data_IF_700124957580
#
_entry.id   IF_700124957580
#
_cell.length_a   1.000
_cell.length_b   1.000
_cell.length_c   1.000
_cell.angle_alpha   90.00
_cell.angle_beta   90.00
_cell.angle_gamma   90.00
#
_symmetry.space_group_name_H-M   'P 1'
#
loop_
_entity.id
_entity.type
_entity.pdbx_description
1 polymer ?
#
# COMPACT_ATOMS: atom_id res chain seq x y z
N UNK A 1 -7.96 -23.55 12.15
CA UNK A 1 -8.36 -22.72 11.48
C UNK A 1 -8.70 -21.15 12.19
N UNK A 2 -8.15 -21.10 13.69
CA UNK A 2 -8.61 -19.89 14.31
C UNK A 2 -7.92 -19.18 14.89
N UNK A 3 -6.55 -19.22 14.23
CA UNK A 3 -5.12 -18.64 14.93
C UNK A 3 -5.27 -16.94 14.23
N UNK A 4 -6.00 -16.78 13.16
CA UNK A 4 -6.38 -15.43 12.31
C UNK A 4 -7.37 -14.55 13.47
N UNK A 5 -8.26 -14.93 13.63
CA UNK A 5 -9.68 -14.79 14.56
C UNK A 5 -9.23 -14.27 15.98
N UNK A 6 -8.34 -15.11 16.66
CA UNK A 6 -7.80 -14.50 17.86
C UNK A 6 -6.16 -14.54 16.96
N UNK A 7 -6.76 -12.58 16.98
CA UNK A 7 -5.02 -11.90 16.60
C UNK A 7 -5.00 -11.59 18.00
N UNK A 8 -4.01 -12.06 19.35
CA UNK A 8 -3.02 -12.09 20.09
C UNK A 8 -2.71 -10.94 19.75
N UNK A 9 -2.73 -9.68 19.62
CA UNK A 9 -1.72 -9.05 18.85
C UNK A 9 -0.77 -8.78 20.20
N UNK A 10 0.17 -9.13 20.07
CA UNK A 10 1.33 -8.86 21.47
C UNK A 10 1.11 -7.31 22.20
N UNK A 11 1.15 -6.94 23.41
CA UNK A 11 1.59 -5.43 23.64
C UNK A 11 2.71 -4.94 22.75
N UNK A 12 2.55 -3.64 22.43
CA UNK A 12 3.03 -3.00 21.35
C UNK A 12 4.68 -3.19 21.55
N UNK A 13 4.93 -3.15 22.81
CA UNK A 13 6.93 -3.12 23.90
C UNK A 13 6.79 -5.00 24.14
N UNK A 14 5.93 -5.98 23.93
CA UNK A 14 6.19 -6.77 24.55
C UNK A 14 7.47 -7.61 23.99
N UNK A 15 8.02 -7.28 22.30
CA UNK A 15 9.23 -7.58 21.35
C UNK A 15 10.45 -7.26 22.27
N UNK A 16 9.88 -5.80 22.09
CA UNK A 16 11.02 -4.82 23.10
C UNK A 16 11.34 -5.50 24.14
N UNK A 17 10.34 -5.53 25.19
CA UNK A 17 10.80 -5.82 26.43
C UNK A 17 11.25 -7.82 26.74
N UNK A 18 10.44 -8.44 26.24
CA UNK A 18 11.48 -9.51 26.19
C UNK A 18 12.58 -9.43 25.79
N UNK A 19 13.43 -8.95 24.40
CA UNK A 19 14.28 -8.17 24.10
C UNK A 19 15.47 -7.86 24.49
N UNK A 20 14.93 -6.68 25.57
CA UNK A 20 15.71 -6.33 26.59
C UNK A 20 15.98 -7.16 27.86
N UNK A 21 15.10 -7.98 28.50
CA UNK A 21 14.93 -9.33 29.21
C UNK A 21 15.79 -10.20 28.83
N UNK A 22 16.18 -10.47 27.52
CA UNK A 22 17.82 -11.50 27.14
C UNK A 22 18.36 -10.37 26.88
N UNK A 23 18.69 -9.60 26.71
CA UNK A 23 20.04 -9.02 26.40
C UNK A 23 20.30 -8.44 28.39
N UNK A 24 19.96 -8.34 29.10
CA UNK A 24 19.38 -8.17 30.44
C UNK A 24 19.92 -9.71 31.50
N UNK A 25 19.81 -10.26 31.19
CA UNK A 25 20.17 -12.13 31.53
C UNK A 25 21.19 -12.50 31.20
N UNK A 26 21.85 -11.87 29.92
CA UNK A 26 23.46 -12.83 29.31
C UNK A 26 23.96 -11.62 29.61
N UNK A 27 23.64 -10.52 29.98
CA UNK A 27 24.88 -9.62 30.43
C UNK A 27 24.78 -9.21 32.03
N UNK A 28 23.87 -9.49 32.51
CA UNK A 28 24.12 -8.97 33.18
C UNK A 28 23.56 -7.68 33.82
N UNK A 29 22.66 -6.75 33.15
CA UNK A 29 22.59 -5.34 32.73
C UNK A 29 23.79 -4.54 32.31
N UNK A 30 25.31 -5.13 32.22
CA UNK A 30 26.98 -4.97 32.15
C UNK A 30 26.78 -5.36 30.53
N UNK A 31 25.77 -4.43 29.33
CA UNK A 31 26.28 -4.10 28.02
C UNK A 31 26.97 -3.36 27.82
N UNK A 32 28.20 -3.64 27.74
CA UNK A 32 29.31 -2.47 26.78
C UNK A 32 29.82 -2.99 25.31
N UNK A 33 28.75 -3.59 25.10
CA UNK A 33 28.93 -5.14 23.39
C UNK A 33 27.79 -3.68 22.75
N UNK A 34 28.48 -3.27 21.36
CA UNK A 34 27.35 -2.22 21.10
C UNK A 34 26.32 -3.70 19.79
N UNK A 35 24.94 -2.91 19.65
CA UNK A 35 23.63 -3.70 19.54
C UNK A 35 24.18 -4.18 17.89
N UNK A 36 24.71 -3.85 17.25
CA UNK A 36 25.47 -4.40 15.74
C UNK A 36 25.84 -5.30 16.27
N UNK A 37 27.05 -5.93 17.18
CA UNK A 37 27.92 -6.76 17.22
C UNK A 37 27.10 -8.27 17.80
N UNK A 38 25.86 -7.70 18.59
CA UNK A 38 25.46 -8.69 19.50
C UNK A 38 24.00 -9.37 18.85
N UNK A 39 23.92 -8.97 17.29
CA UNK A 39 22.88 -9.57 16.42
C UNK A 39 23.46 -10.11 15.30
N UNK A 40 24.75 -9.71 15.25
CA UNK A 40 25.57 -9.86 13.91
C UNK A 40 25.73 -11.83 14.18
N UNK A 41 25.97 -12.53 13.11
CA UNK A 41 25.97 -13.84 12.75
C UNK A 41 27.46 -13.97 13.86
N UNK A 42 27.38 -15.36 14.67
CA UNK A 42 28.71 -15.79 15.04
C UNK A 42 30.02 -16.38 14.05
N UNK A 43 29.54 -16.46 12.68
CA UNK A 43 30.25 -16.36 11.50
C UNK A 43 31.39 -15.24 11.28
N UNK A 44 30.43 -14.25 11.70
CA UNK A 44 30.80 -13.08 10.92
C UNK A 44 31.51 -12.22 12.52
N UNK A 45 32.04 -12.92 13.63
CA UNK A 45 31.96 -12.44 14.53
C UNK A 45 31.57 -11.73 15.41
N UNK A 46 29.99 -11.58 15.44
CA UNK A 46 29.26 -11.41 16.38
C UNK A 46 28.44 -12.50 17.82
N UNK A 47 27.29 -12.39 18.54
CA UNK A 47 26.81 -13.47 19.36
C UNK A 47 26.37 -14.02 18.89
N UNK A 48 25.55 -14.08 17.52
CA UNK A 48 24.27 -14.90 17.08
C UNK A 48 22.98 -14.08 17.61
N UNK A 49 22.72 -13.81 17.96
CA UNK A 49 21.50 -12.73 19.37
C UNK A 49 20.65 -12.93 18.11
N UNK A 50 19.07 -13.16 18.59
CA UNK A 50 18.33 -12.82 17.80
C UNK A 50 17.28 -11.95 17.70
N UNK A 51 17.79 -11.21 16.56
CA UNK A 51 16.47 -9.76 16.71
C UNK A 51 15.29 -10.19 16.32
N UNK A 52 14.51 -9.69 17.72
CA UNK A 52 13.03 -10.72 17.73
C UNK A 52 12.24 -9.22 16.66
N UNK A 53 12.43 -7.96 16.57
CA UNK A 53 11.64 -7.19 15.54
C UNK A 53 12.15 -7.64 13.93
N UNK A 54 13.32 -8.13 14.20
CA UNK A 54 13.91 -8.15 12.46
C UNK A 54 13.30 -9.64 11.96
N UNK A 55 13.07 -10.37 13.12
CA UNK A 55 12.19 -11.66 12.38
C UNK A 55 10.69 -11.54 12.42
N UNK A 56 9.92 -10.75 13.18
CA UNK A 56 8.57 -9.94 12.80
C UNK A 56 8.73 -9.83 11.79
N UNK A 57 9.78 -8.63 11.49
CA UNK A 57 9.67 -8.09 9.66
C UNK A 57 9.93 -9.21 8.39
N UNK A 58 10.80 -9.85 8.83
CA UNK A 58 11.26 -10.93 8.23
C UNK A 58 9.89 -11.75 7.34
N UNK A 59 9.25 -12.13 8.69
CA UNK A 59 8.13 -12.97 8.92
C UNK A 59 6.69 -12.41 7.79
N UNK A 60 6.87 -11.42 8.16
CA UNK A 60 5.49 -10.57 6.81
C UNK A 60 5.92 -10.19 6.07
N UNK A 61 7.48 -10.40 5.32
CA UNK A 61 7.98 -9.93 3.95
C UNK A 61 7.68 -11.39 3.77
N UNK A 62 7.95 -12.48 4.52
CA UNK A 62 7.56 -13.56 3.46
C UNK A 62 6.14 -14.01 3.27
N UNK A 63 4.75 -13.69 3.67
CA UNK A 63 3.76 -13.37 4.15
C UNK A 63 3.60 -12.62 3.04
N UNK A 64 3.74 -11.79 2.70
CA UNK A 64 3.61 -10.70 1.22
C UNK A 64 3.95 -11.01 0.06
N UNK A 65 5.68 -11.75 0.11
CA UNK A 65 6.08 -12.44 -0.81
C UNK A 65 4.99 -13.62 -1.35
N UNK A 66 4.11 -14.37 -0.59
CA UNK A 66 3.74 -15.88 -0.44
C UNK A 66 2.32 -15.14 -1.05
N UNK A 67 1.82 -14.09 -0.41
CA UNK A 67 0.42 -13.82 -1.01
C UNK A 67 0.62 -12.68 -2.04
N UNK A 68 1.42 -12.05 -2.51
CA UNK A 68 1.68 -11.85 -4.04
C UNK A 68 2.42 -13.04 -5.18
N UNK A 69 3.18 -13.60 -5.04
CA UNK A 69 3.73 -14.56 -6.12
C UNK A 69 3.54 -16.00 -5.35
N UNK A 70 3.27 -16.41 -4.59
CA UNK A 70 2.83 -18.10 -3.80
C UNK A 70 1.98 -18.71 -4.69
N UNK A 71 1.45 -19.78 -4.29
CA UNK A 71 0.59 -20.49 -5.05
C UNK A 71 -0.82 -20.20 -5.11
N UNK A 72 -1.77 -20.64 -5.26
CA UNK A 72 -2.86 -19.78 -5.62
C UNK A 72 -4.12 -20.79 -4.42
N UNK A 73 -3.21 -22.33 -4.53
CA UNK A 73 -4.19 -22.94 -3.42
C UNK A 73 -3.59 -22.62 -1.69
N UNK A 74 -3.16 -21.73 -1.44
CA UNK A 74 -2.86 -21.21 -0.33
C UNK A 74 -4.17 -21.10 0.50
N UNK A 75 -4.51 -22.22 1.48
CA UNK A 75 -6.02 -22.20 2.15
C UNK A 75 -6.03 -20.78 3.28
N UNK A 76 -4.87 -19.93 3.31
CA UNK A 76 -4.89 -18.68 4.17
C UNK A 76 -5.12 -17.14 2.95
N UNK A 77 -5.11 -17.74 1.86
CA UNK A 77 -4.96 -16.49 1.15
C UNK A 77 -6.07 -15.72 0.73
N UNK A 78 -7.64 -16.62 0.38
CA UNK A 78 -8.89 -15.93 0.32
C UNK A 78 -9.12 -15.38 1.76
N UNK A 79 -8.82 -15.86 2.95
CA UNK A 79 -9.07 -14.88 4.12
C UNK A 79 -8.28 -13.83 3.91
N UNK A 80 -6.70 -13.69 3.59
CA UNK A 80 -6.40 -12.55 3.49
C UNK A 80 -6.72 -11.75 2.67
N UNK A 81 -6.69 -12.16 1.45
CA UNK A 81 -7.46 -11.06 0.69
C UNK A 81 -8.79 -10.27 1.18
N UNK A 82 -9.84 -11.24 1.23
CA UNK A 82 -10.79 -10.34 2.32
C UNK A 82 -10.42 -9.49 3.37
N UNK A 83 -10.07 -9.36 3.62
CA UNK A 83 -9.44 -8.78 5.08
C UNK A 83 -8.62 -7.64 4.12
N UNK A 84 -7.79 -7.52 3.28
CA UNK A 84 -7.43 -6.76 2.96
C UNK A 84 -8.02 -5.77 2.21
N UNK A 85 -8.93 -6.25 1.40
CA UNK A 85 -10.06 -5.52 0.68
C UNK A 85 -10.57 -4.46 1.38
N UNK A 86 -10.56 -5.00 2.83
CA UNK A 86 -11.30 -3.73 3.55
C UNK A 86 -10.41 -2.39 4.07
N UNK A 87 -9.76 -2.81 3.46
CA UNK A 87 -8.38 -1.32 3.81
C UNK A 87 -8.79 0.02 2.92
N UNK A 88 -8.98 0.84 3.85
CA UNK A 88 -9.90 2.44 3.66
C UNK A 88 -10.94 2.28 2.54
N UNK A 89 -11.98 0.73 2.45
CA UNK A 89 -12.95 1.34 2.10
C UNK A 89 -12.58 0.56 0.56
N UNK A 90 -11.47 0.61 0.33
CA UNK A 90 -11.08 0.87 -1.20
C UNK A 90 -11.43 -0.96 -1.90
N UNK A 91 -11.66 -1.77 -1.24
CA UNK A 91 -11.65 -2.88 -1.89
C UNK A 91 -10.89 -3.57 -3.11
N UNK A 92 -9.67 -2.87 -2.29
CA UNK A 92 -8.48 -3.38 -2.99
C UNK A 92 -7.53 -4.79 -2.16
N UNK A 93 -6.58 -5.75 -3.19
CA UNK A 93 -6.34 -6.67 -2.36
C UNK A 93 -4.75 -6.51 -2.85
N UNK A 94 -4.32 -7.33 -3.73
CA UNK A 94 -2.77 -7.19 -4.17
C UNK A 94 -2.45 -5.69 -4.41
N UNK A 95 -3.18 -5.13 -5.26
CA UNK A 95 -2.73 -3.63 -5.18
C UNK A 95 -2.68 -2.57 -4.87
N UNK A 96 -3.07 -2.79 -3.40
CA UNK A 96 -2.41 -2.59 -2.20
C UNK A 96 -0.80 -2.31 -1.91
N UNK A 97 -0.18 -3.21 -2.23
CA UNK A 97 0.97 -3.53 -2.50
C UNK A 97 1.81 -2.21 -3.68
N UNK A 98 0.94 -1.61 -4.37
CA UNK A 98 1.76 -1.01 -5.28
C UNK A 98 1.47 0.95 -5.61
N UNK A 99 0.21 1.02 -4.02
CA UNK A 99 0.10 2.16 -3.67
C UNK A 99 0.87 2.74 -2.53
N UNK A 100 1.48 4.40 -3.10
CA UNK A 100 1.24 5.13 -1.34
C UNK A 100 0.28 4.95 -0.60
N UNK A 101 0.25 4.19 0.61
CA UNK A 101 -1.06 4.12 1.58
C UNK A 101 -0.74 5.31 2.78
N UNK A 102 0.07 6.67 2.65
CA UNK A 102 0.31 7.33 3.36
C UNK A 102 -0.74 8.64 3.64
N UNK A 103 -1.43 8.52 4.75
CA UNK A 103 -2.74 8.94 5.19
C UNK A 103 -4.29 8.44 5.07
N UNK A 104 -3.97 7.08 4.92
CA UNK A 104 -5.44 6.16 4.49
C UNK A 104 -5.33 5.87 6.01
N UNK A 105 -6.65 5.56 6.15
CA UNK A 105 -7.19 4.61 7.77
C UNK A 105 -7.14 3.15 7.45
N UNK A 106 -5.73 2.83 8.39
CA UNK A 106 -5.55 1.43 8.37
C UNK A 106 -6.13 0.71 9.89
N UNK A 107 -7.39 1.42 10.25
CA UNK A 107 -8.27 1.42 11.69
C UNK A 107 -8.20 -0.16 11.78
N UNK A 108 -9.57 -0.21 10.80
CA UNK A 108 -9.80 -1.29 10.04
C UNK A 108 -8.93 -2.82 9.94
N UNK A 109 -7.89 -2.39 9.81
CA UNK A 109 -7.10 -4.03 10.08
C UNK A 109 -6.34 -4.40 11.02
N UNK A 110 -6.66 -5.42 11.40
CA UNK A 110 -5.37 -6.21 12.85
C UNK A 110 -4.09 -5.24 12.35
N UNK A 111 -3.63 -5.44 13.59
CA UNK A 111 -2.19 -4.92 14.25
C UNK A 111 -1.10 -5.98 12.98
N UNK A 112 -1.74 -6.83 13.06
CA UNK A 112 -0.85 -7.91 11.68
C UNK A 112 -0.58 -7.71 10.60
N UNK A 113 -2.00 -7.21 9.85
CA UNK A 113 -2.42 -6.62 8.41
C UNK A 113 -1.58 -5.53 8.34
N UNK A 114 -2.02 -4.23 9.01
CA UNK A 114 -1.42 -3.17 9.44
C UNK A 114 0.33 -3.15 9.28
N UNK A 115 0.93 -3.56 9.65
CA UNK A 115 2.34 -4.10 10.27
C UNK A 115 2.92 -4.68 8.75
N UNK A 116 1.80 -5.64 8.03
CA UNK A 116 2.42 -5.67 6.17
C UNK A 116 2.59 -4.75 5.48
N UNK A 117 1.96 -3.06 5.97
CA UNK A 117 2.27 -2.05 4.70
C UNK A 117 3.59 -1.02 5.44
N UNK A 118 4.01 -1.40 6.88
CA UNK A 118 4.81 -0.94 7.29
C UNK A 118 6.29 -1.78 7.10
N UNK A 119 6.56 -2.76 7.21
CA UNK A 119 7.83 -3.66 6.96
C UNK A 119 7.99 -3.34 5.27
N UNK A 120 6.15 -3.51 4.28
CA UNK A 120 6.48 -3.57 3.02
C UNK A 120 7.53 -1.96 2.66
N UNK A 121 7.02 -0.83 3.32
CA UNK A 121 7.56 0.16 3.11
C UNK A 121 9.01 0.33 3.58
N UNK A 122 9.50 -0.76 3.90
CA UNK A 122 10.85 -0.74 4.24
C UNK A 122 12.07 -1.06 2.53
N UNK A 123 11.26 -1.39 1.45
CA UNK A 123 12.01 -1.37 0.26
C UNK A 123 11.78 -0.89 -0.74
N UNK A 124 12.94 -0.55 -1.49
CA UNK A 124 12.57 0.12 -2.46
C UNK A 124 11.98 -0.39 -3.91
N UNK A 125 11.41 0.05 -4.06
CA UNK A 125 10.38 -0.48 -5.14
C UNK A 125 10.53 0.27 -6.40
N UNK A 126 11.09 -0.32 -7.53
CA UNK A 126 11.08 -0.33 -8.95
C UNK A 126 10.19 -0.55 -9.18
N UNK A 127 9.75 0.06 -10.35
CA UNK A 127 8.91 -0.31 -11.29
C UNK A 127 9.57 -0.61 -12.70
N UNK A 128 9.57 -1.93 -13.48
CA UNK A 128 10.11 -1.93 -14.69
C UNK A 128 9.48 -0.78 -15.63
N UNK A 129 10.15 -0.33 -16.79
CA UNK A 129 9.78 0.70 -17.54
C UNK A 129 8.89 -0.02 -18.59
N UNK A 130 9.25 -0.86 -19.05
CA UNK A 130 8.13 -1.86 -20.05
C UNK A 130 7.31 -2.90 -18.85
N UNK A 131 6.29 -2.85 -19.28
CA UNK A 131 4.78 -3.39 -18.75
C UNK A 131 5.20 -3.95 -20.15
N UNK A 132 5.19 -5.56 -19.95
CA UNK A 132 5.52 -6.53 -21.51
C UNK A 132 3.80 -7.24 -21.06
N UNK A 133 2.75 -6.95 -20.44
CA UNK A 133 1.63 -7.09 -20.35
C UNK A 133 0.86 -6.55 -19.84
N UNK A 134 -0.12 -6.28 -20.98
CA UNK A 134 -1.81 -5.85 -21.09
C UNK A 134 -2.33 -5.98 -19.68
N UNK A 135 -1.99 -7.22 -19.24
CA UNK A 135 -2.77 -7.95 -17.90
C UNK A 135 -2.63 -7.07 -16.48
N UNK A 136 -1.45 -7.44 -16.77
CA UNK A 136 -0.42 -6.36 -15.56
C UNK A 136 -0.89 -4.80 -15.53
N UNK A 137 -0.79 -4.34 -16.55
CA UNK A 137 -1.28 -2.73 -17.02
C UNK A 137 -2.27 -2.74 -16.48
N UNK A 138 -3.52 -3.26 -16.90
CA UNK A 138 -4.95 -3.17 -16.83
C UNK A 138 -5.16 -3.36 -15.15
N UNK A 139 -4.32 -4.12 -14.50
CA UNK A 139 -4.38 -4.11 -13.10
C UNK A 139 -3.75 -2.70 -11.69
N UNK A 140 -2.69 -2.31 -13.14
CA UNK A 140 -1.74 -1.06 -11.89
C UNK A 140 -3.13 0.09 -11.53
N UNK A 141 -2.88 0.45 -10.38
CA UNK A 141 -3.70 1.57 -9.66
C UNK A 141 -3.55 2.89 -10.34
N UNK A 142 -4.65 3.88 -10.53
CA UNK A 142 -4.79 4.87 -10.73
C UNK A 142 -4.74 6.26 -9.43
N UNK A 143 -4.48 5.84 -8.79
CA UNK A 143 -4.52 6.44 -7.63
C UNK A 143 -3.64 6.43 -6.15
N UNK A 144 -3.27 7.13 -5.53
CA UNK A 144 -1.75 7.39 -4.32
C UNK A 144 -1.20 6.62 -4.57
N UNK A 145 -0.35 7.22 -5.93
CA UNK A 145 1.13 6.49 -6.09
C UNK A 145 1.18 5.90 -7.32
N UNK A 146 0.35 5.98 -7.89
CA UNK A 146 -0.18 5.61 -9.19
C UNK A 146 1.46 5.37 -10.09
N UNK A 147 1.50 4.55 -11.06
CA UNK A 147 2.33 4.72 -12.17
C UNK A 147 1.85 5.92 -13.22
N UNK A 148 0.62 5.93 -13.18
CA UNK A 148 0.02 7.10 -13.86
C UNK A 148 -0.54 8.41 -12.85
N UNK A 149 0.23 9.12 -12.74
CA UNK A 149 0.17 10.41 -12.04
C UNK A 149 -1.08 11.33 -12.67
N UNK A 150 -2.29 11.32 -12.03
CA UNK A 150 -2.84 12.55 -12.26
C UNK A 150 -2.65 13.66 -12.05
N UNK A 151 -2.19 14.33 -12.54
CA UNK A 151 -1.91 15.97 -12.32
C UNK A 151 -2.83 16.80 -11.97
N UNK A 152 -3.77 16.16 -11.44
CA UNK A 152 -5.53 17.16 -11.38
C UNK A 152 -5.20 17.10 -9.78
N UNK A 153 -6.26 18.17 -8.98
CA UNK A 153 -6.64 18.66 -8.01
C UNK A 153 -6.81 17.13 -6.72
N UNK A 154 -6.69 17.43 -6.00
CA UNK A 154 -6.96 16.52 -5.11
C UNK A 154 -8.45 15.49 -5.21
N UNK A 155 -9.05 16.90 -5.91
CA UNK A 155 -10.67 16.57 -5.72
C UNK A 155 -11.29 15.08 -6.87
N UNK A 156 -10.23 14.98 -7.88
CA UNK A 156 -10.51 14.20 -8.66
C UNK A 156 -10.30 12.87 -7.98
N UNK A 157 -8.92 13.03 -7.39
CA UNK A 157 -8.45 11.32 -6.54
C UNK A 157 -9.65 10.83 -5.66
N UNK A 158 -10.14 12.03 -4.98
CA UNK A 158 -11.38 11.72 -3.89
C UNK A 158 -12.60 10.59 -4.84
N UNK A 159 -13.19 11.64 -5.62
CA UNK A 159 -13.87 11.29 -6.58
C UNK A 159 -13.35 9.63 -6.69
N UNK A 160 -12.57 9.55 -7.40
CA UNK A 160 -12.22 8.20 -7.96
C UNK A 160 -12.17 6.94 -7.15
N UNK A 161 -11.23 7.67 -5.81
CA UNK A 161 -12.13 6.47 -4.71
C UNK A 161 -13.96 6.51 -4.25
N UNK A 162 -14.46 7.56 -4.05
CA UNK A 162 -15.77 7.53 -4.01
C UNK A 162 -16.20 6.35 -4.70
N UNK A 163 -16.29 6.71 -6.49
CA UNK A 163 -16.29 5.66 -7.15
C UNK A 163 -16.03 4.53 -6.99
N UNK A 164 -15.36 4.16 -6.73
CA UNK A 164 -14.44 2.59 -7.10
C UNK A 164 -13.36 2.63 -8.15
N UNK A 165 -12.88 3.52 -8.69
CA UNK A 165 -12.50 3.65 -9.64
C UNK A 165 -10.76 3.67 -9.83
N UNK A 166 -10.45 2.44 -9.71
CA UNK A 166 -9.38 2.36 -8.63
C UNK A 166 -8.35 2.05 -9.94
N UNK A 167 -8.23 1.34 -11.09
CA UNK A 167 -6.93 0.82 -11.53
C UNK A 167 -8.02 0.68 -13.04
N UNK A 168 -6.48 0.31 -13.43
CA UNK A 168 -6.22 1.30 -15.27
C UNK A 168 -7.20 0.92 -15.55
N UNK A 169 -7.88 -0.63 -15.73
CA UNK A 169 -8.64 -1.51 -16.36
C UNK A 169 -10.03 -0.71 -16.47
N UNK A 170 -10.64 -0.26 -15.20
CA UNK A 170 -11.90 0.30 -15.04
C UNK A 170 -12.05 2.00 -15.56
N UNK A 171 -10.67 1.97 -15.54
CA UNK A 171 -10.58 3.49 -16.28
C UNK A 171 -11.18 2.96 -18.35
N UNK A 172 -10.16 2.42 -18.42
CA UNK A 172 -10.32 1.88 -19.87
C UNK A 172 -12.03 1.30 -19.90
N UNK A 173 -12.36 0.97 -19.50
CA UNK A 173 -13.91 0.07 -19.28
C UNK A 173 -14.98 1.18 -19.64
N UNK A 174 -14.28 2.45 -18.97
CA UNK A 174 -15.33 3.80 -19.15
C UNK A 174 -15.24 4.42 -20.02
N UNK A 175 -13.80 4.81 -20.49
CA UNK A 175 -13.08 6.05 -20.99
C UNK A 175 -13.07 5.40 -22.51
N UNK A 176 -13.04 4.22 -22.74
CA UNK A 176 -12.93 2.95 -23.84
C UNK A 176 -11.23 2.70 -23.90
N UNK A 177 -10.96 1.99 -24.82
CA UNK A 177 -9.73 1.52 -25.06
C UNK A 177 -8.57 2.65 -25.72
N UNK A 178 -8.82 3.91 -26.12
CA UNK A 178 -8.57 4.63 -26.77
C UNK A 178 -7.91 6.25 -25.50
N UNK A 179 -9.12 5.35 -24.27
CA UNK A 179 -8.84 6.77 -23.19
C UNK A 179 -9.82 8.04 -23.66
N UNK A 180 -10.41 8.29 -24.78
CA UNK A 180 -10.79 9.13 -25.32
C UNK A 180 -12.24 10.02 -24.78
N UNK A 181 -12.85 8.84 -24.00
CA UNK A 181 -14.45 8.85 -23.58
C UNK A 181 -14.48 9.75 -22.07
N UNK A 182 -14.11 11.09 -22.30
CA UNK A 182 -13.96 12.05 -21.33
C UNK A 182 -14.72 12.59 -20.82
N UNK A 183 -16.18 12.15 -21.40
CA UNK A 183 -17.62 13.11 -21.50
C UNK A 183 -17.94 11.46 -20.32
N UNK A 184 -17.76 10.60 -20.47
CA UNK A 184 -18.37 9.25 -20.03
C UNK A 184 -17.94 9.07 -18.36
N UNK A 185 -16.52 9.57 -18.68
CA UNK A 185 -15.92 9.27 -17.16
C UNK A 185 -16.28 10.93 -16.04
N UNK A 186 -16.27 11.76 -16.46
CA UNK A 186 -17.09 13.09 -16.36
C UNK A 186 -18.24 12.75 -15.38
N UNK A 187 -19.17 12.39 -15.95
CA UNK A 187 -20.48 11.55 -15.83
C UNK A 187 -20.42 10.89 -14.41
N UNK A 188 -19.78 10.02 -15.06
CA UNK A 188 -19.47 8.71 -13.99
C UNK A 188 -19.01 8.94 -11.95
N UNK A 189 -18.34 10.18 -12.58
CA UNK A 189 -17.92 10.53 -11.40
C UNK A 189 -18.23 11.82 -10.58
N UNK A 190 -19.38 11.97 -10.98
CA UNK A 190 -20.42 12.96 -11.20
C UNK A 190 -20.19 14.64 -11.35
N UNK A 191 -18.87 14.96 -12.14
CA UNK A 191 -17.95 16.25 -12.27
C UNK A 191 -18.97 16.77 -13.17
N UNK A 192 -19.50 17.94 -12.71
CA UNK A 192 -19.66 19.20 -13.33
C UNK A 192 -19.19 19.60 -14.50
N UNK A 193 -19.71 19.49 -16.58
CA UNK A 193 -18.80 20.09 -17.18
C UNK A 193 -18.24 21.50 -16.49
N UNK A 194 -16.93 21.75 -16.75
CA UNK A 194 -16.57 22.95 -16.40
C UNK A 194 -17.08 24.17 -17.87
N UNK A 195 -18.00 24.82 -17.26
CA UNK A 195 -18.80 25.68 -17.87
C UNK A 195 -18.15 26.49 -19.02
N UNK A 196 -18.40 26.10 -20.59
CA UNK A 196 -17.71 26.47 -21.85
C UNK A 196 -17.42 27.95 -21.24
N UNK A 197 -16.21 28.87 -21.67
CA UNK A 197 -15.90 30.20 -21.43
C UNK A 197 -17.16 31.13 -22.55
N UNK A 198 -17.79 31.41 -21.83
CA UNK A 198 -18.92 32.00 -22.70
C UNK A 198 -18.12 33.28 -23.55
N UNK A 199 -19.03 33.93 -24.77
CA UNK A 199 -18.50 34.89 -25.22
C UNK A 199 -17.71 35.69 -24.58
N UNK A 200 -16.59 36.58 -24.99
CA UNK A 200 -16.14 37.80 -24.28
C UNK A 200 -17.34 38.79 -24.52
N UNK A 201 -18.10 39.71 -23.83
CA UNK A 201 -18.53 40.93 -24.36
C UNK A 201 -17.62 41.77 -25.05
N UNK A 202 -18.10 41.95 -26.36
CA UNK A 202 -17.03 42.82 -27.35
C UNK A 202 -17.78 44.07 -26.64
N UNK A 203 -15.45 44.87 -27.03
CA UNK A 203 -15.80 46.17 -26.04
C UNK A 203 -16.06 46.91 -27.07
N UNK A 204 -17.25 47.83 -26.67
CA UNK A 204 -17.44 48.95 -27.22
C UNK A 204 -16.77 49.70 -28.19
N UNK A 205 -16.81 49.66 -29.32
CA UNK A 205 -15.77 50.77 -30.08
C UNK A 205 -16.12 52.31 -30.00
N UNK A 206 -15.40 53.03 -29.19
CA UNK A 206 -15.42 54.44 -29.36
C UNK A 206 -15.61 55.20 -30.37
N UNK A 207 -16.44 55.77 -30.69
CA UNK A 207 -16.61 56.70 -31.93
C UNK A 207 -17.08 57.92 -31.29
N UNK A 208 -16.13 59.31 -31.45
CA UNK A 208 -15.86 60.73 -31.62
C UNK A 208 -16.29 60.98 -30.13
#
# INVERSE_FOLDING_TARGET
MLAHRLACTPPVNLLSRVQALMVDFFWDRMHWVPQSVLFLPKEEGGHGLVHLASRGAAFRLRFVQRFLTGPADLVWRPVARALLERCGGLGLAESLFLMDLKGLRLNNLSGFYGGLFKVWGLLKKERPECCGSLFWLLREPVVRGSRFVCRVGRSLLQRLCEERILMLGQVVEVCGPRLDNAAGLASRLSLRPAAAPGPRPARPSGSD
#
